data_IF_669771900390
#
_entry.id   IF_669771900390
#
_cell.length_a   1.000
_cell.length_b   1.000
_cell.length_c   1.000
_cell.angle_alpha   90.00
_cell.angle_beta   90.00
_cell.angle_gamma   90.00
#
_symmetry.space_group_name_H-M   'P 1'
#
loop_
_entity.id
_entity.type
_entity.pdbx_description
1 polymer ?
#
# COMPACT_ATOMS: atom_id res chain seq x y z
N UNK A 1 -12.22 -34.53 19.02
CA UNK A 1 -11.64 -33.22 18.39
C UNK A 1 -10.53 -33.60 17.89
N UNK A 2 -10.83 -32.62 16.97
CA UNK A 2 -9.37 -32.26 15.98
C UNK A 2 -7.97 -31.60 16.45
N UNK A 3 -6.89 -32.35 17.11
CA UNK A 3 -5.76 -31.26 17.32
C UNK A 3 -5.20 -30.76 16.78
N UNK A 4 -4.83 -29.18 17.08
CA UNK A 4 -4.84 -28.37 15.90
C UNK A 4 -3.53 -27.49 16.15
N UNK A 5 -2.76 -27.45 15.41
CA UNK A 5 -1.28 -27.06 15.56
C UNK A 5 -1.42 -25.48 15.07
N UNK A 6 0.02 -25.11 15.57
CA UNK A 6 -0.22 -23.26 14.60
C UNK A 6 1.51 -23.44 15.01
N UNK A 7 2.30 -23.08 13.54
CA UNK A 7 3.54 -23.19 13.82
C UNK A 7 4.10 -21.60 13.66
N UNK A 8 4.87 -20.99 14.27
CA UNK A 8 5.29 -19.60 13.80
C UNK A 8 7.30 -19.44 13.59
N UNK A 9 7.34 -18.09 12.98
CA UNK A 9 8.36 -17.86 12.77
C UNK A 9 9.62 -17.21 13.63
N UNK A 10 10.83 -17.35 13.40
CA UNK A 10 11.60 -16.55 14.27
C UNK A 10 11.08 -14.86 15.24
N UNK A 11 10.16 -14.47 14.62
CA UNK A 11 9.01 -13.48 14.96
C UNK A 11 8.08 -13.27 16.14
N UNK A 12 7.79 -14.83 15.96
CA UNK A 12 6.57 -15.34 16.94
C UNK A 12 5.40 -15.17 15.91
N UNK A 13 5.77 -14.97 14.71
CA UNK A 13 4.48 -14.60 13.70
C UNK A 13 3.79 -16.17 13.01
N UNK A 14 2.57 -16.45 13.47
CA UNK A 14 1.90 -17.68 13.22
C UNK A 14 1.82 -17.92 11.45
N UNK A 15 2.52 -18.82 10.61
CA UNK A 15 3.13 -19.25 9.38
C UNK A 15 1.72 -20.02 8.93
N UNK A 16 1.96 -21.33 9.50
CA UNK A 16 1.10 -22.77 9.34
C UNK A 16 0.32 -22.98 10.18
N UNK A 17 -1.22 -23.89 9.61
CA UNK A 17 -2.21 -24.50 10.66
C UNK A 17 -1.92 -26.35 9.91
N UNK A 18 -2.00 -27.18 11.18
CA UNK A 18 -2.10 -28.16 10.85
C UNK A 18 -2.03 -29.23 12.19
N UNK A 19 -1.98 -31.00 11.45
CA UNK A 19 -1.89 -31.30 12.73
C UNK A 19 -0.14 -31.51 12.95
N UNK A 20 -0.19 -32.66 13.60
CA UNK A 20 1.39 -32.95 14.64
C UNK A 20 2.40 -33.36 13.30
N UNK A 21 1.77 -33.90 12.52
CA UNK A 21 2.60 -34.63 11.53
C UNK A 21 2.88 -34.33 10.02
N UNK A 22 1.49 -32.77 9.89
CA UNK A 22 1.54 -32.06 8.59
C UNK A 22 2.71 -30.49 9.03
N UNK A 23 3.22 -30.55 10.51
CA UNK A 23 3.67 -29.35 10.81
C UNK A 23 5.76 -29.44 10.01
N UNK A 24 5.65 -28.32 9.88
CA UNK A 24 7.29 -28.15 9.64
C UNK A 24 8.12 -28.12 10.89
N UNK A 25 8.84 -29.53 10.69
CA UNK A 25 9.71 -29.97 11.85
C UNK A 25 10.79 -28.86 12.19
N UNK A 26 11.35 -27.74 11.08
CA UNK A 26 12.34 -26.72 11.46
C UNK A 26 11.34 -25.69 11.78
N UNK A 27 10.27 -25.59 12.44
CA UNK A 27 9.68 -24.36 13.11
C UNK A 27 8.83 -24.92 14.77
N UNK A 28 9.06 -23.79 15.42
CA UNK A 28 8.58 -24.11 16.41
C UNK A 28 6.51 -24.06 16.19
N UNK A 29 5.91 -24.92 17.24
CA UNK A 29 4.67 -24.75 17.29
C UNK A 29 3.93 -25.19 18.43
N UNK A 30 2.33 -24.64 18.56
CA UNK A 30 1.90 -24.64 19.70
C UNK A 30 0.76 -25.25 19.37
N UNK A 31 -0.18 -25.81 20.31
CA UNK A 31 -1.50 -26.23 20.37
C UNK A 31 -2.39 -25.14 20.43
N UNK A 32 -3.53 -25.38 19.42
CA UNK A 32 -4.42 -24.31 19.58
C UNK A 32 -5.86 -25.18 19.47
N UNK A 33 -6.91 -24.59 19.40
CA UNK A 33 -7.92 -24.85 19.27
C UNK A 33 -8.69 -24.66 18.00
N UNK A 34 -9.78 -25.16 17.21
CA UNK A 34 -10.81 -25.00 15.96
C UNK A 34 -10.90 -23.73 16.47
N UNK A 35 -11.89 -23.38 17.66
CA UNK A 35 -12.07 -21.94 17.81
C UNK A 35 -11.41 -20.69 17.36
N UNK A 36 -9.61 -20.84 18.09
CA UNK A 36 -8.59 -20.12 17.85
C UNK A 36 -8.35 -19.94 16.98
N UNK A 37 -8.08 -20.78 15.80
CA UNK A 37 -7.69 -21.18 14.93
C UNK A 37 -8.52 -20.70 13.53
N UNK A 38 -9.99 -20.37 14.11
CA UNK A 38 -11.05 -19.71 13.23
C UNK A 38 -10.95 -18.05 13.82
N UNK A 39 -10.77 -17.59 15.01
CA UNK A 39 -10.46 -16.54 15.19
C UNK A 39 -9.10 -15.91 14.65
N UNK A 40 -8.23 -16.55 14.61
CA UNK A 40 -6.51 -15.89 13.94
C UNK A 40 -6.58 -15.99 12.20
N UNK A 41 -7.93 -16.85 11.50
CA UNK A 41 -7.93 -16.65 10.29
C UNK A 41 -9.07 -15.43 10.42
N UNK A 42 -9.98 -14.86 10.64
CA UNK A 42 -11.27 -14.09 10.86
C UNK A 42 -9.56 -12.70 11.00
N UNK A 43 -9.17 -12.77 11.75
CA UNK A 43 -7.87 -11.87 12.49
C UNK A 43 -6.91 -11.09 11.10
N UNK A 44 -6.59 -12.41 10.57
CA UNK A 44 -5.71 -12.05 9.05
C UNK A 44 -6.09 -11.72 7.70
N UNK A 45 -7.61 -12.30 7.84
CA UNK A 45 -8.63 -11.51 6.81
C UNK A 45 -8.83 -10.15 7.58
N UNK A 46 -8.87 -9.40 7.91
CA UNK A 46 -9.02 -7.76 8.74
C UNK A 46 -7.84 -7.23 9.41
N UNK A 47 -6.72 -7.86 8.30
CA UNK A 47 -5.53 -7.55 8.54
C UNK A 47 -4.24 -7.11 9.45
N UNK A 48 -5.18 -8.30 10.44
CA UNK A 48 -3.82 -8.31 11.62
C UNK A 48 -3.07 -9.20 11.35
N UNK A 49 -2.27 -9.54 12.27
CA UNK A 49 -0.59 -10.12 12.15
C UNK A 49 -1.14 -11.47 13.11
N UNK A 50 -1.24 -12.44 12.70
CA UNK A 50 -0.87 -13.61 13.81
C UNK A 50 0.20 -14.29 14.54
N UNK A 51 0.09 -14.16 16.01
CA UNK A 51 1.36 -14.17 16.20
C UNK A 51 1.11 -15.15 17.62
N UNK A 52 2.27 -15.28 18.50
CA UNK A 52 1.92 -16.18 19.63
C UNK A 52 2.99 -14.90 20.41
N UNK A 53 2.10 -14.70 21.79
CA UNK A 53 2.52 -14.31 23.25
C UNK A 53 3.54 -14.86 23.60
N UNK A 54 4.67 -14.93 24.49
CA UNK A 54 5.31 -15.43 25.35
C UNK A 54 5.07 -16.78 26.48
N UNK A 55 4.13 -16.71 26.64
CA UNK A 55 2.93 -17.36 27.01
C UNK A 55 2.57 -18.50 26.36
N UNK A 56 3.20 -18.82 24.59
CA UNK A 56 2.74 -19.74 24.11
C UNK A 56 1.25 -19.57 24.01
N UNK A 57 0.34 -18.24 23.85
CA UNK A 57 -0.92 -18.58 23.67
C UNK A 57 -1.11 -17.96 22.05
N UNK A 58 -1.77 -17.89 21.44
CA UNK A 58 -2.28 -17.16 20.05
C UNK A 58 -2.70 -16.03 20.34
N UNK A 59 -2.42 -14.93 19.90
CA UNK A 59 -2.61 -13.41 19.55
C UNK A 59 -2.58 -12.80 17.94
N UNK A 60 -3.23 -11.77 18.61
CA UNK A 60 -3.90 -11.14 17.11
C UNK A 60 -2.90 -9.65 17.45
N UNK A 61 -2.05 -9.50 16.50
CA UNK A 61 -1.11 -8.10 16.76
C UNK A 61 -1.91 -7.28 15.29
N UNK A 62 -1.46 -5.65 15.75
CA UNK A 62 -1.43 -5.29 14.60
C UNK A 62 -0.57 -4.80 13.69
N UNK A 63 -0.37 -4.66 12.24
CA UNK A 63 0.83 -4.91 11.76
C UNK A 63 1.38 -3.73 12.00
N UNK A 64 3.14 -4.10 12.09
CA UNK A 64 4.22 -3.06 12.20
C UNK A 64 4.07 -1.82 11.26
N UNK A 65 3.76 -0.75 12.10
CA UNK A 65 3.78 0.55 11.04
C UNK A 65 4.72 0.63 9.85
N UNK A 66 3.93 1.10 8.61
CA UNK A 66 5.60 0.92 7.70
C UNK A 66 6.85 2.06 8.00
N UNK A 67 8.34 0.89 7.47
CA UNK A 67 9.39 1.87 7.95
C UNK A 67 9.35 3.20 7.20
N UNK A 68 10.69 4.22 7.35
CA UNK A 68 10.53 5.07 7.23
C UNK A 68 10.58 4.85 5.34
N UNK A 69 11.59 3.97 5.04
CA UNK A 69 11.75 3.48 3.49
C UNK A 69 10.52 3.04 3.38
N UNK A 70 9.82 2.19 3.46
CA UNK A 70 8.43 1.87 2.74
C UNK A 70 7.66 3.50 2.69
N UNK A 71 7.45 4.18 3.40
CA UNK A 71 6.74 5.18 3.63
C UNK A 71 7.05 6.12 2.18
N UNK A 72 8.47 6.36 2.07
CA UNK A 72 9.12 7.08 0.85
C UNK A 72 9.22 6.03 -0.26
N UNK A 73 9.16 4.96 -0.11
CA UNK A 73 9.03 3.94 -1.52
C UNK A 73 7.86 3.95 -2.03
N UNK A 74 6.22 3.94 -1.45
CA UNK A 74 5.41 4.10 -1.52
C UNK A 74 5.09 5.88 -2.33
N UNK A 75 5.31 6.53 -1.25
CA UNK A 75 4.58 8.02 -1.77
C UNK A 75 5.54 8.26 -3.46
N UNK A 76 6.76 7.43 -3.35
CA UNK A 76 7.70 7.70 -4.73
C UNK A 76 7.04 7.47 -5.91
N UNK A 77 6.44 5.77 -5.79
CA UNK A 77 5.61 5.44 -6.34
C UNK A 77 4.57 6.17 -6.81
N UNK A 78 3.82 6.79 -5.77
CA UNK A 78 2.11 7.27 -6.06
C UNK A 78 2.74 8.59 -7.31
N UNK A 79 4.30 9.79 -6.25
CA UNK A 79 4.45 11.20 -7.31
C UNK A 79 4.37 10.69 -8.79
N UNK A 80 5.07 9.80 -9.08
CA UNK A 80 5.51 9.21 -10.09
C UNK A 80 4.70 9.45 -11.34
N UNK A 81 3.71 7.93 -11.10
CA UNK A 81 2.00 8.03 -11.06
C UNK A 81 1.30 9.40 -11.74
N UNK A 82 1.18 9.99 -10.52
CA UNK A 82 0.86 11.33 -10.98
C UNK A 82 1.48 12.37 -11.94
N UNK A 83 2.59 12.18 -11.95
CA UNK A 83 3.89 12.91 -12.79
C UNK A 83 3.80 12.74 -14.11
N UNK A 84 3.05 11.27 -14.27
CA UNK A 84 3.28 10.29 -15.44
C UNK A 84 1.65 10.77 -16.08
N UNK A 85 0.51 11.10 -15.40
CA UNK A 85 -0.94 11.16 -15.65
C UNK A 85 -0.64 12.79 -16.01
N UNK A 86 0.07 13.70 -15.57
CA UNK A 86 -0.33 14.85 -16.23
C UNK A 86 0.83 15.09 -17.19
N UNK A 87 1.85 14.05 -17.49
CA UNK A 87 2.58 14.17 -18.83
C UNK A 87 1.39 13.69 -20.19
N UNK A 88 0.46 12.73 -19.50
CA UNK A 88 -0.36 12.27 -20.80
C UNK A 88 -1.54 13.28 -20.90
N UNK A 89 -2.08 13.99 -20.10
CA UNK A 89 -2.46 15.46 -20.25
C UNK A 89 -1.89 16.76 -21.08
N UNK A 90 -0.59 16.79 -20.58
CA UNK A 90 -0.30 18.38 -21.19
C UNK A 90 0.35 17.93 -22.47
N UNK A 91 0.54 16.03 -23.37
CA UNK A 91 0.68 16.06 -24.51
C UNK A 91 0.31 16.53 -25.48
N UNK A 92 -0.99 16.91 -25.75
CA UNK A 92 -1.91 16.66 -26.48
C UNK A 92 -1.80 18.71 -26.49
N UNK A 93 -1.92 19.29 -25.34
CA UNK A 93 -2.16 20.47 -25.02
C UNK A 93 -0.85 21.26 -25.47
N UNK A 94 0.25 20.77 -25.31
CA UNK A 94 1.90 21.02 -25.75
C UNK A 94 1.82 20.61 -27.64
N UNK A 95 1.44 19.71 -28.00
CA UNK A 95 1.10 19.77 -29.49
C UNK A 95 0.21 20.99 -29.96
N UNK A 96 -0.90 21.20 -29.62
CA UNK A 96 -1.97 22.60 -30.27
C UNK A 96 -0.93 23.89 -29.85
N UNK A 97 -0.17 23.65 -28.96
CA UNK A 97 0.81 24.76 -29.01
C UNK A 97 1.92 25.03 -29.69
N UNK A 98 2.42 24.04 -29.95
CA UNK A 98 3.59 23.98 -30.92
C UNK A 98 2.87 24.17 -32.68
N UNK A 99 1.98 23.55 -32.90
CA UNK A 99 0.93 24.00 -34.28
C UNK A 99 0.38 25.40 -33.88
N UNK A 100 0.54 26.22 -33.32
CA UNK A 100 -0.12 27.27 -33.20
C UNK A 100 -1.48 27.32 -33.51
N UNK A 101 -2.40 26.13 -32.68
CA UNK A 101 -3.84 26.14 -33.06
C UNK A 101 -4.42 25.91 -31.90
N UNK A 102 -3.44 25.96 -30.39
CA UNK A 102 -3.94 25.96 -29.10
C UNK A 102 -4.81 27.32 -29.32
N UNK A 103 -6.08 27.12 -28.16
CA UNK A 103 -6.80 28.08 -27.51
C UNK A 103 -6.49 28.72 -26.53
N UNK A 104 -6.86 29.86 -26.00
CA UNK A 104 -6.42 30.55 -25.13
C UNK A 104 -6.90 29.57 -23.75
N UNK A 105 -8.04 28.86 -23.68
CA UNK A 105 -8.46 27.58 -22.75
C UNK A 105 -7.23 26.65 -22.63
N UNK A 106 -7.03 25.89 -24.08
CA UNK A 106 -5.77 25.20 -23.73
C UNK A 106 -4.76 25.55 -23.03
N UNK A 107 -3.96 26.78 -23.27
CA UNK A 107 -2.75 27.43 -23.01
C UNK A 107 -3.09 27.98 -21.40
N UNK A 108 -3.99 27.77 -20.79
CA UNK A 108 -4.57 27.83 -19.81
C UNK A 108 -4.40 26.68 -19.13
N UNK A 109 -4.97 25.60 -19.54
CA UNK A 109 -4.72 24.27 -18.85
C UNK A 109 -3.37 24.02 -18.74
N UNK A 110 -3.01 24.12 -19.76
CA UNK A 110 -1.13 23.33 -19.62
C UNK A 110 -0.73 24.69 -18.64
N UNK A 111 -0.43 25.73 -18.03
CA UNK A 111 -0.42 25.89 -17.29
C UNK A 111 -0.68 25.45 -15.88
N UNK A 112 -1.70 25.17 -16.11
CA UNK A 112 -2.40 24.82 -14.62
C UNK A 112 -1.44 23.13 -14.45
N UNK A 113 -1.56 22.58 -15.35
CA UNK A 113 -1.25 21.33 -15.56
C UNK A 113 0.97 21.14 -15.28
N UNK A 114 1.95 22.08 -15.60
CA UNK A 114 2.96 22.80 -14.87
C UNK A 114 2.97 22.66 -13.73
N UNK A 115 1.90 23.81 -13.15
CA UNK A 115 1.85 24.25 -12.20
C UNK A 115 1.85 23.35 -10.97
N UNK A 116 1.04 22.29 -11.12
CA UNK A 116 0.39 20.84 -10.89
C UNK A 116 1.86 19.84 -10.30
N UNK A 117 2.24 19.80 -12.09
CA UNK A 117 3.63 18.83 -11.78
C UNK A 117 4.57 19.48 -10.75
N UNK A 118 4.63 20.53 -10.98
CA UNK A 118 6.03 21.25 -9.88
C UNK A 118 5.88 21.22 -8.29
N UNK A 119 4.36 21.82 -8.21
CA UNK A 119 3.55 21.26 -6.97
C UNK A 119 3.83 19.57 -6.50
N UNK A 120 4.19 18.55 -7.15
CA UNK A 120 4.08 17.33 -7.00
C UNK A 120 5.37 17.16 -6.58
N UNK A 121 6.48 17.54 -7.06
CA UNK A 121 8.12 17.72 -6.85
C UNK A 121 7.90 17.55 -5.91
N UNK A 122 7.43 18.99 -5.30
CA UNK A 122 7.67 19.47 -3.85
C UNK A 122 7.33 19.07 -2.90
N UNK A 123 6.35 17.95 -2.80
CA UNK A 123 6.09 17.10 -1.68
C UNK A 123 6.78 16.48 -1.04
N UNK A 124 6.69 16.58 0.82
CA UNK A 124 7.30 16.29 1.24
C UNK A 124 7.03 14.36 1.34
N UNK A 125 8.16 13.32 1.16
CA UNK A 125 7.79 11.53 0.73
C UNK A 125 7.93 11.21 2.17
N UNK A 126 8.78 11.71 2.98
CA UNK A 126 8.70 11.22 3.99
C UNK A 126 7.52 10.88 5.40
N UNK A 127 6.72 11.76 4.89
CA UNK A 127 5.60 12.34 6.06
C UNK A 127 4.45 10.38 5.27
N UNK A 128 4.25 9.89 6.33
CA UNK A 128 3.24 8.84 6.13
C UNK A 128 1.80 9.19 4.85
N UNK A 129 1.26 10.48 5.44
CA UNK A 129 0.07 11.17 5.19
C UNK A 129 0.32 12.43 4.05
N UNK A 130 1.02 12.28 3.09
CA UNK A 130 1.29 13.42 2.41
C UNK A 130 0.19 14.17 1.84
N UNK A 131 0.45 15.57 1.54
CA UNK A 131 -0.90 16.59 0.93
C UNK A 131 -0.57 16.46 -0.44
N UNK A 132 -1.40 15.67 -1.01
CA UNK A 132 -1.56 15.69 -2.03
C UNK A 132 -2.30 16.74 -3.49
N UNK A 133 -1.49 17.27 -4.15
CA UNK A 133 -2.14 18.43 -5.37
C UNK A 133 -3.49 18.16 -5.99
N UNK A 134 -3.98 19.18 -5.83
CA UNK A 134 -5.40 18.28 -6.52
C UNK A 134 -5.16 18.62 -8.33
N UNK A 135 -5.52 17.98 -8.63
CA UNK A 135 -5.29 17.66 -10.20
C UNK A 135 -5.93 18.65 -10.88
N UNK A 136 -5.80 19.33 -12.01
CA UNK A 136 -6.50 20.10 -13.12
C UNK A 136 -7.58 19.24 -13.82
N UNK A 137 -8.55 19.79 -14.12
CA UNK A 137 -9.71 18.60 -14.60
C UNK A 137 -8.98 18.18 -16.10
N UNK A 138 -9.27 17.31 -16.41
CA UNK A 138 -8.16 17.04 -17.90
C UNK A 138 -10.09 17.67 -19.40
N UNK A 139 -9.38 18.58 -20.00
CA UNK A 139 -10.61 18.79 -21.57
C UNK A 139 -10.89 17.65 -21.96
N UNK A 140 -12.35 17.01 -21.97
CA UNK A 140 -13.02 16.30 -22.58
C UNK A 140 -13.70 15.28 -22.22
N UNK A 141 -13.78 15.18 -19.94
CA UNK A 141 -14.21 14.56 -19.47
C UNK A 141 -15.59 14.50 -19.60
N UNK A 142 -16.51 14.54 -20.53
CA UNK A 142 -18.00 14.47 -20.14
C UNK A 142 -18.57 13.28 -21.30
#
# INVERSE_FOLDING_TARGET
>A
MSVIYAAFDTQRHICAFGDDQSMPEALPFIKISEDEQAWLLEGAANGKVMAVDDKERPILLDPAPPSPDQIRARNTAYRDWLLERASVALTPLQTAMLLGNATEAEKALARQWIVYARALKKVDLGVALPDWPAAPAIAGSN
#
